data_IF_907215555037
#
_entry.id   IF_907215555037
#
_cell.length_a   1.000
_cell.length_b   1.000
_cell.length_c   1.000
_cell.angle_alpha   90.00
_cell.angle_beta   90.00
_cell.angle_gamma   90.00
#
_symmetry.space_group_name_H-M   'P 1'
#
loop_
_entity.id
_entity.type
_entity.pdbx_description
1 polymer ?
#
# COMPACT_ATOMS: atom_id res chain seq x y z
N UNK A 1 28.37 -11.58 19.53
CA UNK A 1 27.92 -10.71 18.98
C UNK A 1 28.85 -9.10 18.92
N UNK A 2 28.92 -8.71 17.89
CA UNK A 2 30.15 -6.66 17.73
C UNK A 2 28.95 -5.78 18.75
N UNK A 3 29.56 -5.20 19.12
CA UNK A 3 29.03 -3.68 19.73
C UNK A 3 28.92 -2.79 18.86
N UNK A 4 28.78 -2.74 17.68
CA UNK A 4 28.27 -1.87 16.56
C UNK A 4 27.02 -1.54 16.64
N UNK A 5 26.15 -0.23 16.71
CA UNK A 5 25.09 -0.29 16.35
C UNK A 5 24.65 -0.91 15.08
N UNK A 6 23.55 -1.65 14.84
CA UNK A 6 23.02 -2.27 13.49
C UNK A 6 22.00 -1.47 13.43
N UNK A 7 22.10 -1.27 11.70
CA UNK A 7 21.23 -0.54 10.61
C UNK A 7 20.42 -0.94 9.54
N UNK A 8 19.64 -1.96 9.58
CA UNK A 8 18.53 -2.16 10.94
C UNK A 8 19.19 -3.13 11.77
N UNK A 9 18.85 -3.32 13.43
CA UNK A 9 18.93 -4.19 14.09
C UNK A 9 17.60 -5.20 13.47
N UNK A 10 18.25 -6.52 13.68
CA UNK A 10 17.67 -7.76 13.87
C UNK A 10 15.70 -7.52 14.39
N UNK A 11 15.33 -7.26 15.33
CA UNK A 11 13.87 -6.91 15.58
C UNK A 11 13.45 -5.94 15.00
N UNK A 12 14.27 -5.14 14.29
CA UNK A 12 13.74 -4.16 13.52
C UNK A 12 13.73 -4.57 12.03
N UNK A 13 14.45 -5.24 11.60
CA UNK A 13 14.06 -6.22 10.61
C UNK A 13 12.99 -7.25 10.46
N UNK A 14 13.09 -7.41 11.51
CA UNK A 14 11.57 -8.64 12.14
C UNK A 14 10.37 -7.82 11.90
N UNK A 15 10.46 -6.91 12.69
CA UNK A 15 9.07 -5.78 12.38
C UNK A 15 8.58 -5.31 11.12
N UNK A 16 9.48 -5.56 10.13
CA UNK A 16 9.35 -5.26 8.60
C UNK A 16 8.39 -6.36 7.62
N UNK A 17 8.56 -7.67 8.67
CA UNK A 17 7.56 -8.99 7.77
C UNK A 17 6.44 -8.22 7.83
N UNK A 18 5.85 -8.81 6.59
CA UNK A 18 4.64 -8.65 6.17
C UNK A 18 3.19 -9.07 6.79
N UNK A 19 3.95 -10.39 7.68
CA UNK A 19 3.22 -10.88 8.76
C UNK A 19 2.82 -9.69 9.88
N UNK A 20 3.62 -9.32 10.44
CA UNK A 20 3.23 -8.61 11.64
C UNK A 20 3.09 -6.48 10.87
N UNK A 21 3.32 -6.91 9.42
CA UNK A 21 2.20 -5.59 9.17
C UNK A 21 1.09 -5.95 9.01
N UNK A 22 0.90 -7.30 8.69
CA UNK A 22 -0.85 -7.97 8.51
C UNK A 22 -1.37 -8.10 9.87
N UNK A 23 -0.85 -8.31 11.02
CA UNK A 23 -1.09 -8.51 12.66
C UNK A 23 -1.30 -7.03 13.39
N UNK A 24 -0.51 -5.92 12.87
CA UNK A 24 -0.93 -4.66 12.74
C UNK A 24 -2.42 -3.74 12.57
N UNK A 25 -3.02 -4.70 11.68
CA UNK A 25 -4.15 -4.30 11.24
C UNK A 25 -4.93 -4.51 12.00
N UNK A 26 -5.05 -5.26 12.95
CA UNK A 26 -5.86 -5.67 13.76
C UNK A 26 -5.99 -4.41 14.95
N UNK A 27 -6.82 -3.94 15.50
CA UNK A 27 -7.16 -2.34 16.00
C UNK A 27 -7.05 -2.72 17.65
N UNK A 28 -7.11 -3.75 17.88
CA UNK A 28 -6.98 -4.45 19.11
C UNK A 28 -5.16 -4.14 19.53
N UNK A 29 -4.05 -4.98 17.87
CA UNK A 29 -2.88 -4.73 18.50
C UNK A 29 -2.54 -3.99 17.85
N UNK A 30 -2.66 -2.83 17.47
CA UNK A 30 -2.66 -1.56 17.32
C UNK A 30 -2.50 -1.03 18.35
N UNK A 31 -3.52 -0.59 19.11
CA UNK A 31 -3.73 0.13 20.02
C UNK A 31 -2.72 -0.07 21.31
N UNK A 32 -1.86 -1.61 21.22
CA UNK A 32 -0.96 -2.05 22.32
C UNK A 32 0.35 -0.47 22.45
N UNK A 33 0.48 -0.33 20.54
CA UNK A 33 1.72 0.49 20.61
C UNK A 33 1.67 1.96 20.50
N UNK A 34 0.47 2.14 19.63
CA UNK A 34 0.03 3.52 19.49
C UNK A 34 -1.45 4.16 20.69
N UNK A 35 -1.07 5.67 20.61
CA UNK A 35 -2.47 6.08 21.04
C UNK A 35 -3.29 6.15 20.45
N UNK A 36 -4.51 6.29 21.07
CA UNK A 36 -5.72 5.93 20.33
C UNK A 36 -6.14 6.83 18.99
N UNK A 37 -5.02 8.46 19.34
CA UNK A 37 -5.75 9.30 17.98
C UNK A 37 -4.47 8.68 16.94
N UNK A 38 -4.02 8.24 17.24
CA UNK A 38 -2.54 7.29 16.44
C UNK A 38 -2.89 6.53 15.62
N UNK A 39 -3.06 5.57 16.67
CA UNK A 39 -3.94 4.64 16.13
C UNK A 39 -5.24 4.31 14.66
N UNK A 40 -5.96 5.68 15.19
CA UNK A 40 -6.97 5.80 14.11
C UNK A 40 -6.48 6.11 12.56
N UNK A 41 -5.59 7.59 12.88
CA UNK A 41 -4.94 7.61 11.83
C UNK A 41 -4.43 6.36 10.17
N UNK A 42 -3.51 6.03 11.70
CA UNK A 42 -2.59 4.80 11.09
C UNK A 42 -3.30 3.60 10.55
N UNK A 43 -4.43 3.09 11.20
CA UNK A 43 -5.68 2.18 10.52
C UNK A 43 -6.37 2.59 9.63
N UNK A 44 -6.30 4.62 9.07
CA UNK A 44 -6.79 4.54 7.89
C UNK A 44 -6.13 4.33 6.98
N UNK A 45 -4.89 4.07 7.24
CA UNK A 45 -4.33 3.62 5.90
C UNK A 45 -3.79 2.34 5.67
N UNK A 46 -4.42 1.37 6.27
CA UNK A 46 -4.52 0.18 5.77
C UNK A 46 -5.29 -0.37 4.78
N UNK A 47 -5.23 -1.40 4.38
CA UNK A 47 -6.43 -2.18 3.51
C UNK A 47 -6.33 -3.86 3.82
N UNK A 48 -6.94 -4.60 3.83
CA UNK A 48 -7.39 -5.86 4.22
C UNK A 48 -6.04 -6.69 4.45
N UNK A 49 -5.63 -7.16 5.32
CA UNK A 49 -4.65 -7.95 5.22
C UNK A 49 -4.48 -8.83 6.48
N UNK A 50 -4.55 -9.99 5.68
CA UNK A 50 -4.29 -11.55 6.96
C UNK A 50 -3.97 -12.99 6.64
N UNK A 51 -3.92 -13.39 7.55
CA UNK A 51 -3.27 -15.14 7.48
C UNK A 51 -4.35 -15.87 6.53
N UNK A 52 -4.30 -16.59 5.51
CA UNK A 52 -5.01 -17.39 4.43
C UNK A 52 -6.03 -17.95 5.39
N UNK A 53 -6.24 -18.62 6.31
CA UNK A 53 -7.15 -19.11 6.98
C UNK A 53 -7.76 -18.25 8.34
N UNK A 54 -7.50 -16.73 7.96
CA UNK A 54 -7.99 -15.97 8.80
C UNK A 54 -9.24 -15.64 8.42
N UNK A 55 -10.24 -15.16 9.40
CA UNK A 55 -11.84 -14.91 8.99
C UNK A 55 -11.76 -12.88 9.27
N UNK A 56 -11.63 -12.78 7.68
CA UNK A 56 -11.81 -11.26 7.68
C UNK A 56 -12.69 -10.88 6.74
N UNK A 57 -13.55 -9.55 7.34
CA UNK A 57 -14.88 -8.69 6.88
C UNK A 57 -14.40 -7.95 5.44
N UNK A 58 -14.38 -8.00 4.24
CA UNK A 58 -14.15 -7.57 3.31
C UNK A 58 -15.39 -7.36 2.04
N UNK A 59 -15.36 -6.03 1.52
CA UNK A 59 -16.99 -5.67 1.05
C UNK A 59 -17.91 -6.23 1.55
N UNK A 60 -18.36 -5.90 2.58
CA UNK A 60 -19.43 -6.78 3.26
C UNK A 60 -19.53 -8.40 3.40
N UNK A 61 -18.06 -9.13 3.29
CA UNK A 61 -18.49 -10.59 3.19
C UNK A 61 -17.29 -10.70 4.00
N UNK A 62 -17.75 -11.46 5.35
CA UNK A 62 -17.10 -12.63 6.06
C UNK A 62 -17.04 -13.82 5.85
N UNK A 63 -15.62 -13.86 5.70
CA UNK A 63 -15.09 -15.32 5.42
C UNK A 63 -13.55 -15.70 5.46
N UNK A 64 -13.03 -16.62 5.69
CA UNK A 64 -11.74 -16.97 5.69
C UNK A 64 -10.56 -16.10 4.44
N UNK A 65 -9.90 -15.11 4.43
CA UNK A 65 -9.54 -14.71 3.38
C UNK A 65 -9.12 -15.46 2.19
N UNK A 66 -8.56 -16.58 2.85
CA UNK A 66 -8.21 -17.73 1.63
C UNK A 66 -9.60 -17.80 0.13
N UNK A 67 -10.55 -18.06 1.29
CA UNK A 67 -11.97 -18.53 0.40
C UNK A 67 -12.23 -17.14 -0.12
N UNK A 68 -12.53 -15.26 0.47
CA UNK A 68 -12.57 -14.40 -0.47
C UNK A 68 -11.34 -14.24 -1.79
N UNK A 69 -10.42 -14.95 -1.40
CA UNK A 69 -8.87 -14.86 -2.13
C UNK A 69 -9.38 -15.79 -3.60
N UNK A 70 -10.20 -16.79 -3.07
CA UNK A 70 -9.85 -17.88 -4.56
C UNK A 70 -11.14 -17.16 -5.43
N UNK A 71 -12.34 -16.66 -4.61
CA UNK A 71 -13.60 -16.24 -4.99
C UNK A 71 -13.36 -14.61 -5.90
N UNK A 72 -12.60 -14.07 -5.99
CA UNK A 72 -11.83 -12.82 -6.53
C UNK A 72 -10.53 -12.47 -6.65
N UNK A 73 -10.07 -13.05 -7.51
CA UNK A 73 -8.18 -13.66 -7.53
C UNK A 73 -8.05 -11.84 -8.00
N UNK A 74 -8.56 -10.95 -8.63
CA UNK A 74 -7.67 -10.14 -9.23
C UNK A 74 -7.98 -9.15 -8.20
N UNK A 75 -8.70 -9.18 -6.82
CA UNK A 75 -8.95 -8.25 -5.50
C UNK A 75 -8.20 -8.82 -4.93
N UNK A 76 -7.09 -9.39 -4.98
CA UNK A 76 -6.55 -10.20 -3.72
C UNK A 76 -4.99 -10.04 -4.44
N UNK A 77 -3.71 -10.20 -3.56
CA UNK A 77 -2.12 -10.68 -3.36
C UNK A 77 -1.75 -11.45 -2.77
N UNK A 78 -1.25 -12.16 -2.95
CA UNK A 78 -0.22 -13.33 -1.86
C UNK A 78 1.07 -12.79 -1.94
N UNK A 79 1.21 -12.79 -0.60
CA UNK A 79 2.98 -12.26 -0.68
C UNK A 79 3.54 -13.17 0.54
N UNK A 80 4.97 -13.97 -0.27
CA UNK A 80 5.64 -14.42 0.84
C UNK A 80 6.59 -13.52 1.59
N UNK A 81 6.67 -14.11 2.91
CA UNK A 81 7.78 -13.22 3.26
C UNK A 81 9.28 -13.43 3.26
N UNK A 82 9.32 -12.21 1.88
CA UNK A 82 10.31 -11.59 1.52
C UNK A 82 10.40 -10.26 0.84
N UNK A 83 11.70 -9.84 0.71
CA UNK A 83 11.67 -8.10 0.55
C UNK A 83 12.51 -8.51 -1.03
N UNK A 84 12.78 -6.66 -1.31
CA UNK A 84 13.05 -7.02 -2.67
C UNK A 84 12.36 -7.25 -4.11
N UNK A 85 10.96 -7.79 -4.13
CA UNK A 85 10.28 -6.81 -5.20
C UNK A 85 10.25 -9.03 -6.09
N UNK A 86 9.52 -8.92 -6.96
CA UNK A 86 9.76 -10.39 -7.78
C UNK A 86 8.67 -11.59 -6.86
N UNK A 87 8.44 -11.73 -5.71
CA UNK A 87 8.00 -12.40 -5.14
C UNK A 87 6.53 -12.65 -4.89
N UNK A 88 5.78 -11.52 -5.10
CA UNK A 88 3.98 -11.35 -4.92
C UNK A 88 3.46 -12.35 -6.07
N UNK A 89 2.47 -13.22 -5.81
CA UNK A 89 1.41 -14.05 -6.68
C UNK A 89 0.18 -13.27 -6.72
N UNK A 90 -0.67 -13.00 -7.73
CA UNK A 90 -1.26 -12.77 -8.24
C UNK A 90 -2.11 -13.14 -9.53
N UNK A 91 -3.57 -13.31 -9.50
CA UNK A 91 -4.27 -14.10 -10.01
C UNK A 91 -4.15 -15.39 -10.14
N UNK A 92 -4.34 -15.97 -11.12
CA UNK A 92 -4.35 -17.33 -11.49
C UNK A 92 -2.71 -18.10 -10.70
N UNK A 93 -1.73 -17.84 -10.43
CA UNK A 93 -0.55 -17.88 -9.51
C UNK A 93 -0.75 -17.87 -8.42
N UNK A 94 -1.52 -16.57 -8.03
CA UNK A 94 -2.11 -17.13 -6.23
C UNK A 94 -3.37 -18.39 -6.65
N UNK A 95 -3.63 -18.46 -7.27
CA UNK A 95 -4.97 -19.21 -6.91
C UNK A 95 -4.12 -20.68 -6.81
N UNK A 96 -3.49 -20.87 -7.99
CA UNK A 96 -2.60 -22.35 -7.83
C UNK A 96 -1.78 -22.54 -6.64
N UNK A 97 -1.47 -21.19 -6.17
CA UNK A 97 -0.49 -21.09 -4.93
C UNK A 97 -1.33 -21.81 -3.61
N UNK A 98 -2.69 -20.89 -3.34
CA UNK A 98 -3.54 -21.51 -2.27
C UNK A 98 -4.21 -22.89 -2.32
N UNK A 99 -4.71 -22.83 -3.68
CA UNK A 99 -5.17 -24.88 -3.54
C UNK A 99 -4.10 -25.93 -3.22
N UNK A 100 -2.90 -25.46 -3.63
CA UNK A 100 -1.69 -26.33 -3.41
C UNK A 100 -1.00 -26.15 -1.87
N UNK A 101 -1.50 -25.17 -1.22
CA UNK A 101 -1.02 -25.01 0.42
C UNK A 101 -1.10 -26.03 1.19
N UNK A 102 0.04 -26.34 1.74
CA UNK A 102 -0.31 -27.31 2.84
C UNK A 102 -0.46 -25.93 3.82
N UNK A 103 -1.07 -26.62 5.28
CA UNK A 103 -1.07 -26.02 6.18
C UNK A 103 0.00 -25.29 7.13
N UNK A 104 0.68 -26.55 7.12
CA UNK A 104 1.84 -25.41 7.52
C UNK A 104 2.63 -24.94 6.66
N UNK A 105 2.44 -24.68 5.57
CA UNK A 105 3.23 -23.21 4.47
C UNK A 105 2.47 -22.14 4.84
N UNK A 106 1.58 -21.94 5.64
CA UNK A 106 0.67 -20.87 5.47
C UNK A 106 1.07 -19.82 6.15
N UNK A 107 2.17 -19.77 7.09
CA UNK A 107 2.73 -18.79 8.37
C UNK A 107 3.70 -18.43 7.22
N UNK A 108 4.05 -18.87 5.74
CA UNK A 108 5.02 -18.46 5.14
C UNK A 108 4.43 -16.82 4.35
N UNK A 109 3.48 -16.86 4.13
CA UNK A 109 2.47 -16.09 3.47
C UNK A 109 1.09 -15.23 4.19
N UNK A 110 0.75 -14.16 3.31
CA UNK A 110 -0.08 -13.11 4.06
C UNK A 110 -0.90 -12.55 2.97
N UNK A 111 -1.82 -12.70 2.74
CA UNK A 111 -3.09 -12.13 1.64
C UNK A 111 -3.55 -10.90 1.51
N UNK A 112 -3.38 -10.35 0.90
CA UNK A 112 -3.31 -7.93 1.10
C UNK A 112 -4.50 -8.07 0.22
N UNK A 113 -5.43 -6.94 0.30
CA UNK A 113 -6.08 -6.58 -0.70
C UNK A 113 -6.00 -5.42 -1.90
N UNK A 114 -5.57 -5.80 -2.94
CA UNK A 114 -5.14 -5.09 -4.05
C UNK A 114 -5.46 -3.93 -3.93
N UNK A 115 -4.57 -3.06 -3.76
CA UNK A 115 -4.78 -1.54 -4.52
C UNK A 115 -4.98 -1.08 -5.46
N UNK A 116 -5.86 -0.38 -6.01
CA UNK A 116 -6.14 0.04 -7.37
C UNK A 116 -6.29 1.46 -7.59
N UNK A 117 -5.09 1.79 -7.67
CA UNK A 117 -4.65 3.31 -7.50
C UNK A 117 -4.98 3.70 -8.89
N UNK A 118 -5.51 5.12 -9.12
CA UNK A 118 -5.86 5.76 -10.33
C UNK A 118 -4.62 5.91 -11.45
N UNK A 119 -5.04 5.15 -12.48
CA UNK A 119 -3.97 5.36 -13.61
C UNK A 119 -3.95 6.81 -14.48
N UNK A 120 -2.87 7.39 -14.47
CA UNK A 120 -2.75 8.38 -15.13
C UNK A 120 -1.60 8.43 -16.46
N UNK A 121 -1.89 9.68 -17.26
CA UNK A 121 -1.23 9.81 -18.46
C UNK A 121 0.45 10.26 -18.58
N UNK A 122 1.44 9.57 -18.74
CA UNK A 122 3.02 10.06 -18.24
C UNK A 122 3.93 9.99 -19.20
N UNK A 123 4.60 10.24 -19.74
CA UNK A 123 5.77 10.28 -20.17
C UNK A 123 6.79 9.55 -19.70
N UNK A 124 7.26 8.31 -19.39
CA UNK A 124 8.19 7.73 -19.03
C UNK A 124 9.83 7.64 -19.80
N UNK A 125 10.76 7.86 -19.55
CA UNK A 125 12.15 7.72 -20.01
C UNK A 125 12.64 6.30 -19.86
N UNK A 126 12.87 5.00 -20.78
CA UNK A 126 13.18 4.09 -21.06
C UNK A 126 14.06 3.89 -22.07
N UNK A 127 15.61 3.68 -21.25
CA UNK A 127 16.82 3.49 -22.14
C UNK A 127 16.44 4.72 -23.38
N UNK A 128 16.71 5.51 -22.65
CA UNK A 128 16.89 6.81 -23.34
C UNK A 128 15.78 7.18 -24.24
N UNK A 129 15.08 6.45 -24.02
CA UNK A 129 13.56 6.41 -25.40
C UNK A 129 12.13 7.66 -24.60
N UNK A 130 11.96 8.39 -24.91
CA UNK A 130 10.37 8.56 -24.67
C UNK A 130 9.24 7.50 -24.85
N UNK A 131 8.66 7.33 -23.66
CA UNK A 131 7.52 5.65 -24.11
C UNK A 131 6.74 6.62 -23.02
N UNK A 132 5.48 7.06 -23.81
CA UNK A 132 4.04 7.52 -23.09
C UNK A 132 3.03 6.46 -22.80
N UNK A 133 2.36 6.39 -22.01
CA UNK A 133 1.81 5.66 -21.67
C UNK A 133 0.89 6.13 -20.42
N UNK A 134 -0.40 4.89 -19.97
CA UNK A 134 -1.17 5.64 -18.61
C UNK A 134 -0.10 4.19 -17.93
N UNK A 135 0.03 5.06 -16.39
CA UNK A 135 1.08 5.05 -15.25
C UNK A 135 0.63 5.14 -14.04
N UNK A 136 0.96 3.96 -13.08
CA UNK A 136 0.57 4.23 -11.62
C UNK A 136 1.94 4.78 -11.09
N UNK A 137 1.28 5.05 -9.76
CA UNK A 137 2.55 5.70 -8.69
C UNK A 137 2.28 4.71 -7.49
N UNK A 138 3.61 5.01 -6.91
CA UNK A 138 4.00 4.33 -5.34
C UNK A 138 4.46 5.55 -4.81
N UNK A 139 3.79 6.02 -3.68
CA UNK A 139 4.36 7.11 -3.24
C UNK A 139 5.20 6.28 -1.41
N UNK A 140 6.06 6.85 -1.38
CA UNK A 140 7.39 6.28 -0.06
C UNK A 140 8.03 7.22 0.68
N UNK A 141 7.68 7.17 1.73
CA UNK A 141 8.47 8.09 2.82
C UNK A 141 9.69 7.66 3.13
N UNK A 142 10.54 8.57 3.83
CA UNK A 142 11.45 8.01 4.37
C UNK A 142 11.59 8.90 5.66
N UNK A 143 12.13 7.49 6.98
CA UNK A 143 12.08 8.42 8.02
C UNK A 143 13.49 7.52 8.72
N UNK A 144 14.11 8.10 9.61
CA UNK A 144 15.60 7.51 10.59
C UNK A 144 14.80 7.66 12.18
N UNK A 145 15.03 6.79 12.72
CA UNK A 145 15.02 6.07 14.34
C UNK A 145 16.26 5.91 14.79
N UNK A 146 15.92 6.27 15.98
CA UNK A 146 17.38 5.70 16.46
C UNK A 146 16.71 5.44 18.28
N UNK A 147 17.26 4.59 18.95
CA UNK A 147 15.94 4.04 20.06
C UNK A 147 17.55 3.76 21.22
N UNK A 148 17.58 3.68 22.12
CA UNK A 148 18.35 3.39 23.41
C UNK A 148 18.04 1.85 23.19
N UNK A 149 18.63 1.06 23.54
CA UNK A 149 18.63 -0.51 24.06
C UNK A 149 17.21 -0.54 25.22
N UNK A 150 16.20 -0.96 24.86
CA UNK A 150 14.77 -1.44 26.24
C UNK A 150 13.85 -0.58 25.51
N UNK A 151 14.13 0.09 24.34
CA UNK A 151 12.75 0.57 23.54
C UNK A 151 11.55 0.78 24.44
N UNK A 152 11.53 1.52 25.84
CA UNK A 152 10.52 1.88 26.36
C UNK A 152 10.03 3.73 26.49
N UNK A 153 11.08 4.58 26.07
CA UNK A 153 10.88 5.77 25.76
C UNK A 153 11.12 6.29 24.96
N UNK A 154 11.22 7.83 24.09
CA UNK A 154 10.66 8.21 23.17
C UNK A 154 12.34 8.17 22.41
N UNK A 155 12.53 8.03 21.15
CA UNK A 155 13.77 8.19 20.14
C UNK A 155 14.63 9.15 20.50
N UNK A 156 15.82 9.06 20.68
CA UNK A 156 16.55 9.62 20.13
C UNK A 156 16.95 10.87 19.18
N UNK A 157 16.47 10.00 17.83
CA UNK A 157 16.19 10.88 17.08
C UNK A 157 14.99 9.78 16.16
N UNK A 158 13.96 11.43 15.85
CA UNK A 158 12.92 10.40 14.89
C UNK A 158 13.44 11.68 14.22
N UNK A 159 13.49 11.79 12.90
CA UNK A 159 13.55 12.73 11.66
C UNK A 159 12.82 12.30 10.42
N UNK A 160 11.75 12.45 9.77
CA UNK A 160 11.47 12.95 8.49
C UNK A 160 12.35 13.24 7.40
N UNK A 161 12.67 12.23 6.73
CA UNK A 161 14.26 12.30 5.45
C UNK A 161 13.50 12.55 3.67
N UNK A 162 12.36 12.95 3.62
CA UNK A 162 11.54 13.28 3.08
C UNK A 162 10.88 12.22 2.09
N UNK A 163 11.08 12.00 0.54
CA UNK A 163 10.13 10.88 -0.21
C UNK A 163 10.44 10.16 -1.14
N UNK A 164 10.15 9.32 -1.98
CA UNK A 164 10.36 8.78 -2.94
C UNK A 164 9.30 8.35 -4.07
N UNK A 165 8.94 8.98 -4.85
CA UNK A 165 8.09 8.60 -5.93
C UNK A 165 8.80 7.25 -6.89
N UNK A 166 8.22 6.42 -6.97
CA UNK A 166 8.52 5.10 -8.11
C UNK A 166 7.16 5.35 -8.86
N UNK A 167 7.13 5.38 -10.28
CA UNK A 167 6.04 5.54 -10.97
C UNK A 167 6.52 4.17 -12.52
N UNK A 168 5.44 3.95 -12.57
CA UNK A 168 5.66 2.60 -13.52
C UNK A 168 4.69 2.11 -14.42
N UNK A 169 4.72 2.13 -15.20
CA UNK A 169 3.23 1.13 -16.64
C UNK A 169 2.23 0.86 -15.66
N UNK A 170 1.09 1.11 -16.26
CA UNK A 170 0.12 0.32 -15.41
C UNK A 170 -0.03 -1.19 -15.00
N UNK A 171 0.44 -1.60 -16.33
CA UNK A 171 0.55 -3.29 -16.34
C UNK A 171 1.55 -4.01 -15.96
N UNK A 172 2.76 -2.99 -15.53
CA UNK A 172 3.79 -3.56 -14.50
C UNK A 172 3.45 -3.87 -13.28
N UNK A 173 3.55 -5.18 -12.68
CA UNK A 173 2.75 -5.49 -11.15
C UNK A 173 4.50 -5.65 -10.35
N UNK A 174 5.69 -4.80 -11.14
CA UNK A 174 6.99 -4.59 -10.41
C UNK A 174 6.90 -3.14 -9.94
N UNK A 175 7.70 -2.66 -8.75
CA UNK A 175 8.05 -1.60 -8.67
C UNK A 175 9.60 -1.48 -8.42
N UNK A 176 10.49 -2.68 -8.61
CA UNK A 176 11.68 -2.08 -8.56
C UNK A 176 12.26 -1.30 -9.55
N UNK A 177 13.50 -0.14 -9.35
CA UNK A 177 13.58 0.93 -10.00
C UNK A 177 15.09 0.38 -11.23
N UNK A 178 15.89 -0.18 -10.08
CA UNK A 178 17.07 -0.86 -10.54
C UNK A 178 16.79 -1.96 -11.65
N UNK A 179 15.90 -3.03 -11.18
CA UNK A 179 15.07 -3.85 -12.31
C UNK A 179 14.76 -3.70 -13.36
N UNK A 180 14.76 -1.69 -13.88
CA UNK A 180 13.86 -1.46 -14.91
C UNK A 180 12.65 -1.49 -15.03
N UNK A 181 11.55 -1.81 -13.64
CA UNK A 181 10.23 -2.18 -13.81
C UNK A 181 9.74 -0.68 -13.47
N UNK A 182 10.39 0.48 -12.63
CA UNK A 182 10.05 1.41 -12.24
C UNK A 182 10.77 2.82 -12.97
N UNK A 183 10.49 3.86 -12.92
CA UNK A 183 10.95 4.90 -12.70
C UNK A 183 11.26 5.97 -11.53
N UNK A 184 12.29 6.70 -11.32
CA UNK A 184 11.85 7.81 -10.36
C UNK A 184 11.16 8.84 -10.72
N UNK A 185 10.48 9.65 -9.99
CA UNK A 185 9.63 10.35 -10.34
C UNK A 185 9.42 11.27 -9.35
N UNK A 186 8.33 12.80 -9.41
CA UNK A 186 8.42 13.90 -8.03
C UNK A 186 7.18 14.21 -8.42
N UNK A 187 6.88 14.67 -7.11
CA UNK A 187 5.24 15.53 -6.86
C UNK A 187 5.34 16.22 -7.67
N UNK A 188 4.40 16.59 -8.04
CA UNK A 188 3.87 17.91 -8.54
C UNK A 188 1.98 18.48 -7.83
N UNK A 189 2.11 19.53 -6.92
CA UNK A 189 1.08 19.65 -6.51
C UNK A 189 -0.34 19.95 -7.46
N UNK A 190 -1.21 19.41 -7.69
CA UNK A 190 -2.02 20.27 -8.59
C UNK A 190 -2.95 21.08 -7.67
N UNK A 191 -3.59 22.54 -8.13
CA UNK A 191 -4.81 23.19 -7.26
C UNK A 191 -5.69 21.91 -7.48
N UNK A 192 -6.62 21.92 -6.79
CA UNK A 192 -7.84 21.44 -6.45
C UNK A 192 -8.77 21.82 -7.83
N UNK A 193 -8.80 20.95 -8.73
CA UNK A 193 -9.71 21.10 -10.09
C UNK A 193 -11.33 21.66 -9.36
N UNK A 194 -11.45 22.84 -9.64
CA UNK A 194 -12.89 23.27 -9.29
C UNK A 194 -13.57 21.75 -9.97
N UNK A 195 -14.06 21.31 -10.01
CA UNK A 195 -15.43 20.20 -10.79
C UNK A 195 -16.48 21.08 -10.94
N UNK A 196 -16.31 21.30 -12.19
CA UNK A 196 -17.37 22.57 -13.05
C UNK A 196 -18.65 21.56 -12.78
N UNK A 197 -19.77 21.94 -12.22
CA UNK A 197 -21.01 21.15 -11.39
C UNK A 197 -21.65 21.15 -13.01
N UNK A 198 -22.70 20.21 -13.51
CA UNK A 198 -23.57 20.47 -14.88
C UNK A 198 -24.15 22.30 -14.33
N UNK A 199 -23.71 22.88 -15.51
CA UNK A 199 -24.43 24.28 -15.62
C UNK A 199 -25.99 24.26 -14.73
N UNK A 200 -25.79 25.11 -14.36
CA UNK A 200 -27.60 25.12 -13.37
C UNK A 200 -28.36 26.00 -14.52
N UNK A 201 -29.30 25.07 -15.14
CA UNK A 201 -30.25 26.33 -15.83
C UNK A 201 -30.61 27.66 -15.68
N UNK A 202 -30.26 28.25 -16.79
CA UNK A 202 -30.86 29.55 -17.62
C UNK A 202 -31.79 30.25 -16.71
N UNK A 203 -32.02 30.67 -16.15
CA UNK A 203 -33.33 31.79 -15.10
C UNK A 203 -33.78 32.65 -16.73
N UNK A 204 -34.68 32.10 -17.55
CA UNK A 204 -35.14 33.09 -18.54
C UNK A 204 -36.09 34.18 -17.79
N UNK A 205 -35.66 35.14 -18.37
CA UNK A 205 -36.18 36.37 -18.17
C UNK A 205 -37.92 36.37 -18.15
N UNK A 206 -37.41 37.78 -16.87
CA UNK A 206 -38.75 38.40 -16.79
C UNK A 206 -38.51 39.81 -16.87
N UNK A 207 -39.49 39.95 -17.86
CA UNK A 207 -39.95 41.59 -17.77
C UNK A 207 -41.41 41.65 -18.34
N UNK A 208 -41.90 41.93 -17.35
CA UNK A 208 -42.86 43.50 -17.85
C UNK A 208 -43.87 43.48 -16.50
N UNK A 209 -43.71 44.78 -16.29
CA UNK A 209 -44.28 45.45 -14.97
C UNK A 209 -46.01 46.05 -15.94
N UNK A 210 -47.07 45.71 -15.52
CA UNK A 210 -48.12 47.09 -15.35
C UNK A 210 -49.43 46.55 -15.15
N UNK A 211 -50.50 47.43 -14.03
CA UNK A 211 -51.45 47.01 -13.76
C UNK A 211 -52.11 45.91 -13.15
#
# INVERSE_FOLDING_TARGET
ASTAISVPSIPAQLANMKMVQGRLTSPEVLRRYLLDSEAEAVAATFVVMASPSEEVTWNGRCAPARDLALAFPEDWILKPQREGGGNNLYGQDMVRRLQAMHPAEEPAFILMEYIRPAAFHSVRLVENEPVEGLCLTEFGTFGAFLMEPGGLEKPLVDEDLGYLLRTKDHQSREGLVIGGYAALDVLALEEPTRLSGPEGGNPSADPVTRA
#
